data_IF_960741099754
#
_entry.id   IF_960741099754
#
_cell.length_a   1.000
_cell.length_b   1.000
_cell.length_c   1.000
_cell.angle_alpha   90.00
_cell.angle_beta   90.00
_cell.angle_gamma   90.00
#
_symmetry.space_group_name_H-M   'P 1'
#
loop_
_entity.id
_entity.type
_entity.pdbx_description
1 polymer ?
#
# COMPACT_ATOMS: atom_id res chain seq x y z
N UNK A 1 4.63 17.75 38.94
CA UNK A 1 5.19 16.87 37.58
C UNK A 1 4.89 15.76 38.19
N UNK A 2 3.95 15.40 37.08
CA UNK A 2 3.55 13.49 37.93
C UNK A 2 4.26 13.55 36.51
N UNK A 3 5.40 11.96 36.54
CA UNK A 3 6.41 11.62 35.73
C UNK A 3 5.05 10.29 34.87
N UNK A 4 4.59 10.75 33.74
CA UNK A 4 4.05 9.30 32.97
C UNK A 4 5.18 8.49 32.71
N UNK A 5 4.46 7.15 33.16
CA UNK A 5 5.63 6.34 32.39
C UNK A 5 5.85 6.06 31.58
N UNK A 6 6.90 6.28 30.66
CA UNK A 6 7.33 5.85 29.24
C UNK A 6 6.79 5.11 28.44
N UNK A 7 5.44 5.08 27.64
CA UNK A 7 5.23 3.53 27.13
C UNK A 7 6.24 3.59 26.21
N UNK A 8 6.74 1.67 26.55
CA UNK A 8 7.30 1.20 25.26
C UNK A 8 6.31 0.96 24.34
N UNK A 9 6.38 1.52 22.95
CA UNK A 9 5.89 1.41 21.86
C UNK A 9 5.49 0.05 21.98
N UNK A 10 4.27 -0.63 21.78
CA UNK A 10 3.89 -1.96 21.50
C UNK A 10 3.55 -1.86 19.92
N UNK A 11 4.58 -2.31 19.45
CA UNK A 11 4.57 -2.09 18.09
C UNK A 11 4.36 -3.89 17.51
N UNK A 12 3.77 -3.73 16.48
CA UNK A 12 3.73 -5.18 15.90
C UNK A 12 4.25 -5.18 14.44
N UNK A 13 5.40 -5.74 14.11
CA UNK A 13 6.16 -6.21 13.25
C UNK A 13 6.00 -6.88 12.31
N UNK A 14 5.06 -6.96 11.40
CA UNK A 14 4.30 -7.55 10.01
C UNK A 14 5.49 -7.41 9.12
N UNK A 15 6.02 -9.03 8.54
CA UNK A 15 6.75 -9.48 7.37
C UNK A 15 5.78 -9.82 6.21
N UNK A 16 5.70 -9.78 5.28
CA UNK A 16 5.07 -10.35 3.92
C UNK A 16 6.06 -10.77 3.02
N UNK A 17 5.79 -11.95 2.50
CA UNK A 17 6.20 -12.63 1.57
C UNK A 17 5.68 -12.67 0.34
N UNK A 18 6.29 -12.24 -0.39
CA UNK A 18 6.08 -12.26 -2.09
C UNK A 18 5.68 -14.07 -2.58
N UNK A 19 6.66 -14.78 -1.98
CA UNK A 19 6.61 -16.57 -2.24
C UNK A 19 6.76 -17.16 -0.46
N UNK A 20 6.46 -18.71 -0.93
CA UNK A 20 6.55 -19.28 0.03
C UNK A 20 7.77 -19.70 0.97
N UNK A 21 8.46 -18.46 1.22
CA UNK A 21 9.76 -18.46 1.60
C UNK A 21 9.94 -19.32 3.33
N UNK A 22 9.96 -20.04 3.74
CA UNK A 22 9.23 -20.34 4.87
C UNK A 22 10.64 -20.65 6.15
N UNK A 23 11.67 -20.83 5.34
CA UNK A 23 13.25 -21.40 5.08
C UNK A 23 13.87 -19.85 5.94
N UNK A 24 13.35 -18.47 5.96
CA UNK A 24 13.48 -17.63 5.70
C UNK A 24 13.10 -16.96 7.14
N UNK A 25 12.20 -17.70 7.81
CA UNK A 25 11.71 -17.21 9.31
C UNK A 25 12.75 -17.38 10.44
N UNK A 26 13.12 -17.99 10.66
CA UNK A 26 14.26 -18.64 11.53
C UNK A 26 15.30 -17.40 11.74
N UNK A 27 15.74 -17.18 10.39
CA UNK A 27 16.67 -15.99 10.00
C UNK A 27 16.06 -14.73 10.56
N UNK A 28 14.76 -14.21 10.31
CA UNK A 28 13.90 -13.33 10.21
C UNK A 28 13.87 -12.83 12.10
N UNK A 29 13.55 -13.95 12.54
CA UNK A 29 13.43 -14.37 13.83
C UNK A 29 14.89 -13.73 14.88
N UNK A 30 15.56 -14.13 14.21
CA UNK A 30 17.16 -14.00 15.00
C UNK A 30 17.44 -12.75 14.83
N UNK A 31 17.06 -12.13 13.54
CA UNK A 31 17.04 -10.81 13.20
C UNK A 31 16.64 -9.58 14.34
N UNK A 32 15.08 -9.93 14.32
CA UNK A 32 14.08 -9.24 14.62
C UNK A 32 14.01 -9.66 16.70
N UNK A 33 13.99 -10.39 16.94
CA UNK A 33 13.43 -10.96 18.46
C UNK A 33 13.72 -9.99 19.09
N UNK A 34 14.50 -9.41 19.23
CA UNK A 34 15.37 -8.65 20.23
C UNK A 34 15.30 -6.95 20.02
N UNK A 35 14.69 -7.22 18.79
CA UNK A 35 14.29 -5.38 18.58
C UNK A 35 12.52 -5.39 18.75
N UNK A 36 11.37 -6.52 18.45
CA UNK A 36 10.41 -6.27 18.02
C UNK A 36 9.34 -7.31 19.38
N UNK A 37 8.63 -7.06 19.99
CA UNK A 37 8.04 -8.25 20.99
C UNK A 37 6.93 -9.24 20.13
N UNK A 38 6.70 -8.24 19.40
CA UNK A 38 5.57 -9.04 18.40
C UNK A 38 5.71 -9.03 16.95
N UNK A 39 5.79 -10.18 16.39
CA UNK A 39 5.98 -10.47 15.22
C UNK A 39 5.03 -11.54 14.40
N UNK A 40 4.39 -11.71 13.40
CA UNK A 40 3.88 -11.96 12.06
C UNK A 40 4.52 -11.81 10.87
N UNK A 41 4.38 -13.40 10.08
CA UNK A 41 4.14 -13.37 9.01
C UNK A 41 3.37 -13.59 8.11
N UNK A 42 2.99 -13.16 6.77
CA UNK A 42 2.56 -12.89 5.88
C UNK A 42 2.50 -14.19 4.91
N UNK A 43 2.49 -15.29 4.58
CA UNK A 43 3.00 -16.23 3.97
C UNK A 43 1.40 -16.94 2.72
N UNK A 44 1.96 -17.06 2.08
CA UNK A 44 1.53 -17.15 0.37
C UNK A 44 1.39 -18.81 0.84
N UNK A 45 0.16 -19.07 0.51
CA UNK A 45 0.00 -20.56 0.65
C UNK A 45 0.68 -21.41 1.82
N UNK A 46 0.65 -21.12 2.96
CA UNK A 46 1.21 -21.65 3.68
C UNK A 46 -0.06 -22.86 4.85
N UNK A 47 0.80 -24.00 5.00
CA UNK A 47 -0.70 -24.93 5.46
C UNK A 47 0.33 -25.61 6.82
N UNK A 48 1.13 -25.26 7.34
CA UNK A 48 1.67 -25.77 8.67
C UNK A 48 0.94 -24.70 9.84
N UNK A 49 1.63 -25.09 11.20
CA UNK A 49 0.92 -25.09 12.40
C UNK A 49 1.43 -23.98 13.29
N UNK A 50 2.08 -23.18 13.05
CA UNK A 50 3.06 -21.85 13.59
C UNK A 50 1.98 -20.97 13.64
N UNK A 51 1.83 -20.35 15.18
CA UNK A 51 0.70 -19.39 15.32
C UNK A 51 1.13 -17.77 14.73
N UNK A 52 2.42 -17.70 14.52
CA UNK A 52 2.74 -16.41 14.07
C UNK A 52 2.61 -16.59 12.48
N UNK A 53 2.70 -17.12 11.78
CA UNK A 53 2.54 -17.10 10.54
C UNK A 53 1.00 -17.79 10.12
N UNK A 54 0.46 -15.88 9.31
CA UNK A 54 -0.95 -16.17 8.62
C UNK A 54 -0.92 -16.71 7.04
N UNK A 55 -1.38 -18.05 6.91
CA UNK A 55 -1.79 -17.89 5.21
C UNK A 55 -2.53 -17.08 4.74
N UNK A 56 -1.94 -16.62 3.50
CA UNK A 56 -2.56 -15.81 2.50
C UNK A 56 -2.59 -16.41 1.01
N UNK A 57 -3.98 -16.06 0.92
CA UNK A 57 -4.22 -17.16 -0.60
C UNK A 57 -4.62 -16.18 -2.08
N UNK A 58 -3.68 -15.09 -2.13
CA UNK A 58 -3.28 -14.03 -3.03
C UNK A 58 -2.34 -13.79 -4.39
N UNK A 59 -2.25 -12.78 -4.91
CA UNK A 59 -1.34 -12.93 -6.25
C UNK A 59 0.04 -11.82 -5.21
N UNK A 60 0.94 -12.21 -5.50
CA UNK A 60 1.92 -10.97 -5.08
C UNK A 60 1.59 -9.63 -5.72
N UNK A 61 1.20 -9.69 -6.47
CA UNK A 61 0.75 -7.90 -7.29
C UNK A 61 -0.25 -7.52 -6.39
N UNK A 62 -0.92 -8.02 -5.53
CA UNK A 62 -1.96 -7.56 -5.10
C UNK A 62 -1.74 -8.32 -3.62
N UNK A 63 -0.73 -7.87 -3.14
CA UNK A 63 -0.32 -8.61 -1.76
C UNK A 63 -0.91 -7.53 -0.53
N UNK A 64 -1.48 -6.05 -1.15
CA UNK A 64 -2.07 -5.38 -0.44
C UNK A 64 -3.70 -6.27 0.61
N UNK A 65 -3.89 -6.71 -0.42
CA UNK A 65 -4.73 -8.23 0.29
C UNK A 65 -4.67 -9.23 1.19
N UNK A 66 -3.18 -9.37 1.30
CA UNK A 66 -2.48 -10.38 2.66
C UNK A 66 -3.00 -9.64 3.91
N UNK A 67 -2.89 -8.04 4.06
CA UNK A 67 -3.22 -7.51 5.39
C UNK A 67 -4.79 -7.21 5.60
N UNK A 68 -5.51 -7.64 4.92
CA UNK A 68 -6.98 -7.54 5.02
C UNK A 68 -7.45 -9.04 5.53
N UNK A 69 -6.58 -10.33 4.73
CA UNK A 69 -7.12 -11.59 4.91
C UNK A 69 -6.72 -12.07 6.33
N UNK A 70 -5.43 -11.45 6.78
CA UNK A 70 -4.56 -11.84 7.69
C UNK A 70 -4.76 -10.69 9.00
N UNK A 71 -5.83 -9.93 9.45
CA UNK A 71 -5.96 -8.75 10.27
C UNK A 71 -6.22 -9.95 11.39
N UNK A 72 -7.35 -10.23 11.64
CA UNK A 72 -8.00 -11.14 12.43
C UNK A 72 -6.83 -12.10 13.24
N UNK A 73 -5.57 -12.61 12.69
CA UNK A 73 -4.68 -12.97 13.43
C UNK A 73 -3.79 -11.86 13.75
N UNK A 74 -2.85 -11.35 13.53
CA UNK A 74 -1.98 -10.38 13.97
C UNK A 74 -2.42 -8.73 14.41
N UNK A 75 -4.04 -8.71 14.29
CA UNK A 75 -4.51 -7.60 15.11
C UNK A 75 -4.77 -7.97 16.61
N UNK A 76 -4.23 -6.93 17.60
CA UNK A 76 -3.79 -6.78 18.87
C UNK A 76 -4.90 -5.20 19.32
N UNK A 77 -5.56 -5.18 20.27
CA UNK A 77 -5.80 -3.52 21.25
C UNK A 77 -4.85 -3.32 21.42
N UNK A 78 -4.10 -3.90 21.98
CA UNK A 78 -3.03 -3.21 23.22
C UNK A 78 -1.70 -2.57 22.09
N UNK A 79 -1.67 -2.96 20.89
CA UNK A 79 -0.60 -2.42 19.77
C UNK A 79 -1.52 -0.89 19.83
N UNK A 80 -0.05 -0.40 19.28
CA UNK A 80 0.24 0.82 18.67
C UNK A 80 0.03 1.30 17.71
N UNK A 81 0.92 0.21 16.91
CA UNK A 81 1.15 0.63 15.57
C UNK A 81 1.21 -0.53 15.12
N UNK A 82 1.32 -0.78 13.80
CA UNK A 82 1.59 -2.00 12.45
C UNK A 82 2.88 -1.45 11.57
N UNK A 83 3.71 -2.44 11.55
CA UNK A 83 4.91 -1.93 10.78
C UNK A 83 5.01 -3.53 9.52
N UNK A 84 4.73 -2.93 8.32
CA UNK A 84 5.07 -3.87 7.79
C UNK A 84 5.79 -3.40 6.66
N UNK A 85 6.49 -4.74 6.52
CA UNK A 85 7.88 -5.01 6.05
C UNK A 85 7.79 -5.91 4.67
N UNK A 86 8.46 -5.89 3.53
CA UNK A 86 8.54 -6.96 2.58
C UNK A 86 9.79 -7.91 3.00
N UNK A 87 9.45 -9.33 2.20
CA UNK A 87 10.29 -10.10 2.83
C UNK A 87 12.04 -9.88 2.43
N UNK A 88 12.60 -8.66 1.61
CA UNK A 88 13.43 -9.07 0.78
C UNK A 88 13.94 -7.27 1.19
N UNK A 89 13.03 -7.04 2.26
CA UNK A 89 13.74 -5.45 3.07
C UNK A 89 14.14 -6.09 4.86
N UNK A 90 15.65 -5.54 4.40
CA UNK A 90 15.79 -5.78 6.35
C UNK A 90 15.79 -4.29 6.96
N UNK A 91 15.81 -4.09 7.95
CA UNK A 91 15.52 -2.77 9.03
C UNK A 91 17.16 -2.43 9.13
N UNK A 92 17.33 -1.05 9.09
CA UNK A 92 18.52 -0.78 9.73
C UNK A 92 18.97 -1.39 11.32
N UNK A 93 19.98 -1.82 11.99
CA UNK A 93 19.87 -2.66 12.79
C UNK A 93 19.82 -1.79 14.28
N UNK A 94 19.54 -0.55 14.37
CA UNK A 94 19.60 0.21 15.43
C UNK A 94 18.28 0.46 15.50
N UNK A 95 17.01 0.52 14.24
CA UNK A 95 15.75 0.41 14.64
C UNK A 95 14.97 -0.42 15.64
N UNK A 96 14.20 -0.56 16.26
CA UNK A 96 13.37 -1.86 17.37
C UNK A 96 11.70 -0.60 17.97
N UNK A 97 11.22 -1.81 17.95
CA UNK A 97 9.90 -0.82 18.30
C UNK A 97 9.78 0.32 19.37
N UNK A 98 10.98 0.55 19.85
CA UNK A 98 10.90 1.98 20.88
C UNK A 98 11.86 3.36 20.41
N UNK A 99 12.10 3.04 19.72
CA UNK A 99 12.31 4.19 18.55
C UNK A 99 12.29 4.32 17.30
N UNK A 100 11.51 3.81 16.87
CA UNK A 100 11.34 3.84 15.00
C UNK A 100 10.37 4.99 14.73
N UNK A 101 9.11 5.45 15.39
CA UNK A 101 8.41 6.46 15.48
C UNK A 101 9.02 7.58 15.53
N UNK A 102 10.40 7.81 16.44
CA UNK A 102 10.82 8.88 16.71
C UNK A 102 11.99 9.19 15.23
N UNK A 103 12.48 7.77 15.00
CA UNK A 103 13.76 8.30 13.69
C UNK A 103 12.83 8.97 12.47
N UNK A 104 11.41 8.32 11.80
CA UNK A 104 10.96 8.79 11.08
C UNK A 104 9.91 9.80 11.32
N UNK A 105 9.86 10.22 12.73
CA UNK A 105 9.03 11.85 12.82
C UNK A 105 7.90 10.88 13.14
N UNK A 106 7.39 9.88 13.24
CA UNK A 106 6.03 9.71 13.17
C UNK A 106 5.19 9.78 14.54
N UNK A 107 4.14 10.67 14.19
CA UNK A 107 2.83 10.83 15.73
C UNK A 107 2.73 10.11 16.24
N UNK A 108 2.17 9.71 17.68
CA UNK A 108 1.23 8.49 18.21
C UNK A 108 0.15 7.97 17.00
N UNK A 109 -0.39 9.18 16.41
CA UNK A 109 -1.56 8.29 15.37
C UNK A 109 -1.56 8.87 13.94
N UNK A 110 -0.06 8.58 13.92
CA UNK A 110 0.48 8.76 12.16
C UNK A 110 0.89 7.53 11.61
N UNK A 111 0.76 7.72 10.33
CA UNK A 111 1.66 6.41 9.88
C UNK A 111 2.67 6.92 9.13
N UNK A 112 3.63 6.25 8.31
CA UNK A 112 4.27 6.83 7.56
C UNK A 112 4.55 5.55 5.92
N UNK A 113 5.08 6.44 4.86
CA UNK A 113 5.34 5.21 3.82
C UNK A 113 6.21 6.35 2.95
N UNK A 114 7.57 5.88 2.59
CA UNK A 114 8.60 6.50 2.27
C UNK A 114 8.25 7.43 1.04
N UNK A 115 7.70 7.15 0.26
CA UNK A 115 7.00 8.25 -1.42
C UNK A 115 5.99 8.40 -1.39
N UNK A 116 5.43 9.67 -1.79
CA UNK A 116 3.35 8.95 -2.31
C UNK A 116 3.88 10.21 -3.95
N UNK A 117 3.48 9.49 -4.88
CA UNK A 117 3.30 10.15 -6.13
C UNK A 117 1.92 10.28 -6.76
N UNK A 118 1.45 11.28 -7.65
CA UNK A 118 0.17 11.23 -8.00
C UNK A 118 0.33 11.15 -9.60
N UNK A 119 -0.85 10.47 -10.22
CA UNK A 119 -1.11 9.75 -11.36
C UNK A 119 -0.78 10.63 -12.59
N UNK A 120 -1.45 11.76 -12.08
CA UNK A 120 -1.27 13.29 -13.28
C UNK A 120 0.17 13.69 -13.15
N UNK A 121 1.54 13.16 -12.51
CA UNK A 121 2.49 13.77 -12.27
C UNK A 121 3.32 13.01 -12.97
N UNK A 122 2.98 11.76 -13.03
CA UNK A 122 3.88 10.58 -13.53
C UNK A 122 4.45 10.40 -15.36
N UNK A 123 5.85 9.79 -15.18
CA UNK A 123 6.33 9.93 -16.30
C UNK A 123 5.74 8.28 -17.07
N UNK A 124 5.39 8.46 -18.81
CA UNK A 124 4.52 7.89 -18.95
C UNK A 124 4.81 6.13 -19.45
N UNK A 125 6.30 5.73 -18.60
CA UNK A 125 6.59 4.44 -18.70
C UNK A 125 6.44 3.57 -17.52
N UNK A 126 5.97 4.12 -16.55
CA UNK A 126 4.70 3.33 -15.26
C UNK A 126 3.77 1.93 -16.51
N UNK A 127 4.47 0.82 -16.80
CA UNK A 127 3.28 -0.47 -17.23
C UNK A 127 2.08 -0.82 -16.20
N UNK A 128 2.27 -0.09 -14.67
CA UNK A 128 0.94 -0.43 -13.78
C UNK A 128 -0.23 0.64 -14.08
N UNK A 129 0.29 1.92 -14.37
CA UNK A 129 -0.92 3.01 -14.35
C UNK A 129 -2.10 2.60 -15.39
N UNK A 130 -1.88 1.81 -16.44
CA UNK A 130 -3.08 2.01 -17.53
C UNK A 130 -4.25 0.38 -16.24
N UNK A 131 -3.39 -0.43 -15.95
CA UNK A 131 -3.74 -1.30 -14.88
C UNK A 131 -4.44 -0.88 -13.58
N UNK A 132 -4.12 0.55 -13.37
CA UNK A 132 -4.67 0.82 -12.08
C UNK A 132 -5.66 1.95 -12.30
N UNK A 133 -6.06 2.21 -13.36
CA UNK A 133 -7.31 2.39 -14.17
C UNK A 133 -8.31 1.77 -14.40
N UNK A 134 -7.93 0.23 -15.15
CA UNK A 134 -8.30 -0.19 -15.46
C UNK A 134 -9.70 -1.37 -14.27
N UNK A 135 -8.77 -1.29 -13.10
CA UNK A 135 -9.37 -1.69 -11.98
C UNK A 135 -10.74 -0.93 -11.44
N UNK A 136 -10.90 0.37 -11.72
CA UNK A 136 -12.28 0.85 -11.35
C UNK A 136 -13.19 0.73 -12.78
N UNK A 137 -12.79 0.22 -13.66
CA UNK A 137 -14.15 -0.11 -14.40
C UNK A 137 -14.06 -1.73 -14.89
N UNK A 138 -13.63 -2.45 -13.63
CA UNK A 138 -14.27 -3.73 -13.59
C UNK A 138 -15.75 -3.63 -13.08
N UNK A 139 -16.68 -4.80 -13.55
CA UNK A 139 -17.48 -4.61 -13.07
C UNK A 139 -17.85 -5.82 -12.09
N UNK A 140 -16.99 -6.53 -11.45
CA UNK A 140 -17.17 -7.49 -10.75
C UNK A 140 -16.95 -7.09 -9.12
N UNK A 141 -16.99 -5.89 -8.78
CA UNK A 141 -16.69 -5.47 -7.17
C UNK A 141 -17.27 -3.90 -7.41
N UNK A 142 -17.89 -4.03 -6.02
CA UNK A 142 -19.04 -2.95 -5.55
C UNK A 142 -17.89 -2.22 -4.62
N UNK A 143 -17.47 -1.34 -5.28
CA UNK A 143 -16.49 -0.70 -4.55
C UNK A 143 -16.85 0.63 -3.81
N UNK A 144 -18.22 1.14 -4.92
CA UNK A 144 -18.89 2.56 -4.53
C UNK A 144 -19.23 3.23 -3.69
N UNK A 145 -20.17 1.97 -3.15
CA UNK A 145 -20.67 1.79 -1.60
C UNK A 145 -19.84 2.00 -0.34
N UNK A 146 -18.23 1.75 -0.43
CA UNK A 146 -17.53 0.91 0.54
C UNK A 146 -15.86 2.08 0.43
N UNK A 147 -15.66 2.25 -0.72
CA UNK A 147 -14.89 3.48 -0.74
C UNK A 147 -15.46 4.75 -0.54
N UNK A 148 -14.70 5.99 0.41
CA UNK A 148 -14.90 7.57 0.36
C UNK A 148 -15.45 7.69 -1.23
N UNK A 149 -16.41 8.66 -1.24
CA UNK A 149 -16.49 9.36 -2.58
C UNK A 149 -15.63 10.32 -3.40
N UNK A 150 -15.78 9.96 -4.17
CA UNK A 150 -14.30 10.71 -5.55
C UNK A 150 -14.16 12.06 -4.21
N UNK A 151 -15.31 13.15 -3.71
CA UNK A 151 -14.71 14.10 -3.30
C UNK A 151 -14.20 14.48 -1.84
N UNK A 152 -14.89 12.94 -1.07
CA UNK A 152 -14.60 12.70 0.34
C UNK A 152 -12.65 12.21 -0.11
N UNK A 153 -12.26 11.13 -1.12
CA UNK A 153 -11.03 10.90 -1.53
C UNK A 153 -10.55 12.19 -1.31
N UNK A 154 -10.62 13.46 -2.29
CA UNK A 154 -10.00 14.61 -3.07
C UNK A 154 -9.64 15.12 -1.50
N UNK A 155 -10.68 15.70 -0.71
CA UNK A 155 -10.60 15.92 0.80
C UNK A 155 -9.47 15.36 1.68
N UNK A 156 -9.40 13.67 1.91
CA UNK A 156 -8.36 13.36 2.26
C UNK A 156 -6.98 13.38 2.29
N UNK A 157 -6.77 13.16 0.68
CA UNK A 157 -5.56 13.80 -0.03
C UNK A 157 -5.27 14.41 0.32
N UNK A 158 -6.19 15.79 0.19
CA UNK A 158 -5.55 17.74 0.67
C UNK A 158 -5.27 17.63 1.91
N UNK A 159 -5.81 16.93 3.26
CA UNK A 159 -4.95 16.60 4.18
C UNK A 159 -3.57 16.69 4.35
N UNK A 160 -3.12 15.49 3.02
CA UNK A 160 -1.76 15.21 3.16
C UNK A 160 -1.24 16.35 2.50
N UNK A 161 -1.26 17.37 1.66
CA UNK A 161 -0.72 17.89 0.74
C UNK A 161 -0.88 17.95 -0.92
N UNK A 162 -1.75 16.68 -0.64
CA UNK A 162 -1.61 16.27 -2.10
C UNK A 162 -2.91 16.43 -2.89
N UNK A 163 -2.20 17.57 -3.63
CA UNK A 163 -3.77 18.59 -5.05
C UNK A 163 -3.35 17.38 -6.08
N UNK A 164 -4.98 16.90 -6.66
CA UNK A 164 -5.06 16.66 -8.18
C UNK A 164 -5.00 18.00 -8.80
N UNK A 165 -4.65 17.71 -10.06
CA UNK A 165 -4.98 18.90 -11.39
C UNK A 165 -5.77 17.49 -12.12
N UNK A 166 -6.27 18.57 -13.23
CA UNK A 166 -6.92 18.12 -14.63
C UNK A 166 -6.07 17.25 -15.00
N UNK A 167 -6.05 16.15 -15.18
CA UNK A 167 -4.99 15.56 -16.07
C UNK A 167 -5.33 14.11 -16.10
N UNK A 168 -6.20 13.61 -17.38
CA UNK A 168 -5.88 12.50 -18.30
C UNK A 168 -4.90 13.38 -19.87
N UNK A 169 -5.48 14.29 -20.25
CA UNK A 169 -4.53 14.89 -21.47
C UNK A 169 -3.30 15.07 -21.52
N UNK A 170 -2.47 15.30 -20.27
CA UNK A 170 -0.79 15.25 -20.76
C UNK A 170 -0.34 13.98 -20.71
N UNK A 171 -0.81 13.20 -20.48
CA UNK A 171 -0.22 11.59 -20.94
C UNK A 171 -0.38 11.31 -22.55
N UNK A 172 -1.36 11.94 -23.13
CA UNK A 172 -1.13 11.57 -24.49
C UNK A 172 0.38 12.05 -25.38
N UNK A 173 0.85 13.43 -25.07
CA UNK A 173 1.61 14.06 -25.52
C UNK A 173 3.18 13.89 -25.18
N UNK A 174 3.26 13.49 -23.82
CA UNK A 174 4.60 12.94 -23.64
C UNK A 174 4.98 11.32 -24.08
N UNK A 175 3.66 10.48 -23.84
CA UNK A 175 3.87 9.42 -24.52
C UNK A 175 4.27 9.02 -25.58
N UNK A 176 3.47 10.08 -26.65
CA UNK A 176 3.78 9.80 -28.21
C UNK A 176 5.28 10.77 -28.62
N UNK A 177 5.62 11.25 -27.89
CA UNK A 177 6.92 11.70 -28.40
C UNK A 177 8.32 11.15 -27.68
N UNK A 178 8.21 10.18 -26.25
CA UNK A 178 9.58 9.81 -25.58
C UNK A 178 9.85 9.03 -25.65
N UNK A 179 9.78 8.02 -26.81
CA UNK A 179 10.20 6.39 -26.88
C UNK A 179 10.80 5.97 -28.31
N UNK A 180 12.30 5.94 -28.57
CA UNK A 180 12.79 4.83 -29.46
C UNK A 180 12.57 3.77 -29.52
N UNK A 181 12.73 3.08 -30.42
CA UNK A 181 12.63 1.49 -30.17
C UNK A 181 11.23 0.44 -30.81
N UNK A 182 11.44 -0.66 -31.28
CA UNK A 182 10.26 -1.66 -31.16
C UNK A 182 8.91 -2.39 -30.38
N UNK A 183 8.82 -1.30 -29.53
CA UNK A 183 8.04 -1.66 -28.45
C UNK A 183 6.81 -0.59 -28.86
N UNK A 184 7.46 0.33 -29.68
CA UNK A 184 5.92 1.34 -30.02
C UNK A 184 5.01 0.57 -30.59
N UNK A 185 4.70 0.10 -31.15
CA UNK A 185 3.92 -0.63 -32.04
C UNK A 185 3.28 -1.71 -30.77
N UNK A 186 3.41 -2.22 -29.64
CA UNK A 186 2.70 -3.09 -28.84
C UNK A 186 2.03 -2.42 -28.08
N UNK A 187 2.92 -1.03 -27.38
CA UNK A 187 2.38 -0.21 -26.71
C UNK A 187 1.28 0.67 -27.70
N UNK A 188 1.29 0.81 -28.49
CA UNK A 188 0.03 2.01 -29.29
C UNK A 188 -1.17 0.91 -29.44
N UNK A 189 -1.24 -0.42 -29.75
CA UNK A 189 -1.81 -1.24 -29.90
C UNK A 189 -2.91 -1.82 -29.04
N UNK A 190 -1.43 -1.59 -27.64
CA UNK A 190 -2.87 -1.43 -26.02
C UNK A 190 -3.36 -0.44 -26.03
N UNK A 191 -2.57 0.55 -26.18
CA UNK A 191 -3.67 1.64 -26.14
C UNK A 191 -4.49 2.28 -26.85
N UNK A 192 -4.89 1.71 -28.23
CA UNK A 192 -5.99 1.60 -29.51
C UNK A 192 -6.87 0.52 -28.70
N UNK A 193 -6.44 -0.50 -28.34
CA UNK A 193 -7.71 -1.54 -27.15
C UNK A 193 -7.92 -1.23 -26.38
N UNK A 194 -7.37 -0.28 -25.89
CA UNK A 194 -8.01 0.25 -24.57
C UNK A 194 -8.67 1.25 -24.97
N UNK A 195 -8.38 2.34 -25.63
CA UNK A 195 -9.56 3.50 -26.32
C UNK A 195 -10.67 2.58 -26.24
N UNK A 196 -10.64 1.82 -27.77
CA UNK A 196 -11.16 0.38 -28.44
C UNK A 196 -12.69 0.47 -27.81
N UNK A 197 -12.37 -0.19 -26.38
CA UNK A 197 -12.84 -0.83 -25.43
C UNK A 197 -13.64 0.04 -24.37
N UNK A 198 -13.39 0.99 -23.80
CA UNK A 198 -13.91 1.63 -22.82
C UNK A 198 -13.92 2.79 -23.18
N UNK A 199 -15.02 4.05 -22.81
CA UNK A 199 -15.36 4.93 -23.37
C UNK A 199 -14.92 5.66 -22.40
N UNK A 200 -13.27 5.97 -22.33
CA UNK A 200 -12.85 6.61 -20.84
C UNK A 200 -13.11 8.16 -21.65
N UNK A 201 -13.50 9.06 -20.72
CA UNK A 201 -13.89 10.22 -20.76
C UNK A 201 -12.19 10.93 -20.39
N UNK A 202 -11.89 10.57 -21.41
CA UNK A 202 -10.09 11.24 -21.17
C UNK A 202 -10.14 12.30 -20.20
N UNK A 203 -9.77 12.81 -19.63
CA UNK A 203 -9.79 14.17 -18.84
C UNK A 203 -9.70 13.97 -17.23
N UNK A 204 -10.96 12.64 -17.03
CA UNK A 204 -10.62 12.82 -15.23
C UNK A 204 -10.01 11.29 -15.43
N UNK A 205 -9.48 10.93 -14.11
CA UNK A 205 -9.28 9.61 -13.45
C UNK A 205 -10.59 9.08 -12.47
N UNK A 206 -11.62 8.05 -13.00
CA UNK A 206 -12.51 7.24 -12.94
C UNK A 206 -11.94 7.52 -10.97
N UNK A 207 -11.35 7.46 -10.13
CA UNK A 207 -11.23 7.73 -8.87
C UNK A 207 -9.55 8.09 -8.53
N UNK A 208 -10.20 9.30 -7.48
CA UNK A 208 -8.37 9.65 -7.37
C UNK A 208 -7.95 8.65 -6.21
N UNK A 209 -6.49 8.52 -7.11
CA UNK A 209 -5.51 7.49 -6.73
C UNK A 209 -4.02 8.30 -6.42
N UNK A 210 -3.21 8.02 -5.80
CA UNK A 210 -1.80 7.71 -5.60
C UNK A 210 -0.94 6.55 -5.93
N UNK A 211 0.21 6.63 -5.88
CA UNK A 211 1.24 5.19 -5.79
C UNK A 211 2.25 5.75 -5.29
N UNK A 212 3.33 5.02 -4.83
CA UNK A 212 4.47 4.57 -4.08
C UNK A 212 4.76 3.56 -3.65
N UNK A 213 6.13 3.12 -3.64
CA UNK A 213 6.77 2.47 -2.84
C UNK A 213 6.41 1.82 -1.66
N UNK A 214 5.74 0.85 -1.72
CA UNK A 214 4.56 -0.14 -0.38
C UNK A 214 5.97 -1.16 -0.08
N UNK A 215 6.93 -1.44 0.41
CA UNK A 215 7.69 -2.53 0.85
C UNK A 215 7.82 -2.27 2.44
N UNK A 216 8.05 -0.56 2.66
CA UNK A 216 7.96 -0.25 4.18
C UNK A 216 6.55 0.72 4.53
N UNK A 217 5.57 0.36 5.40
CA UNK A 217 4.67 0.87 5.46
C UNK A 217 4.49 0.72 7.33
N UNK A 218 4.09 2.13 8.29
CA UNK A 218 3.59 2.13 9.08
C UNK A 218 2.52 2.60 9.47
N UNK A 219 1.39 2.13 9.91
CA UNK A 219 0.00 2.00 10.31
C UNK A 219 -0.35 1.76 11.50
N UNK A 220 -1.12 3.27 12.25
CA UNK A 220 -1.54 3.28 13.83
C UNK A 220 -2.82 2.74 13.55
N UNK A 221 -2.91 2.13 14.96
CA UNK A 221 -3.79 1.29 15.34
C UNK A 221 -5.37 1.60 15.64
N UNK A 222 -5.32 3.43 15.32
CA UNK A 222 -6.44 4.08 15.40
C UNK A 222 -7.21 4.03 14.09
N UNK A 223 -6.25 3.75 12.58
CA UNK A 223 -6.69 3.62 11.41
C UNK A 223 -6.11 2.03 10.81
N UNK A 224 -5.52 0.72 11.51
CA UNK A 224 -5.61 -0.13 10.92
C UNK A 224 -6.57 -1.34 10.46
N UNK A 225 -7.66 -1.31 10.92
CA UNK A 225 -9.10 -1.63 10.68
C UNK A 225 -9.65 -1.21 9.26
N UNK A 226 -9.63 -0.17 9.06
CA UNK A 226 -10.08 0.50 7.74
C UNK A 226 -9.08 0.58 6.94
N UNK A 227 -8.09 1.11 7.27
CA UNK A 227 -6.49 0.27 6.17
C UNK A 227 -6.73 -0.86 5.55
N UNK A 228 -6.78 -1.84 6.47
CA UNK A 228 -6.88 -3.26 5.63
C UNK A 228 -8.49 -3.04 5.21
N UNK A 229 -9.03 -2.95 5.78
CA UNK A 229 -10.54 -3.33 4.70
C UNK A 229 -10.10 -2.65 3.24
N UNK A 230 -9.78 -1.09 3.50
CA UNK A 230 -9.67 -0.44 2.02
C UNK A 230 -8.22 -1.26 1.14
N UNK A 231 -7.34 -2.15 1.61
CA UNK A 231 -6.46 -2.56 1.05
C UNK A 231 -7.03 -4.19 0.34
N UNK A 232 -8.17 -4.68 0.94
CA UNK A 232 -9.08 -5.76 0.68
C UNK A 232 -9.84 -5.58 -0.18
N UNK A 233 -10.71 -4.68 -0.42
CA UNK A 233 -11.35 -3.99 -1.26
C UNK A 233 -10.66 -3.73 -2.50
N UNK A 234 -9.37 -3.02 -2.37
CA UNK A 234 -8.11 -3.14 -3.85
C UNK A 234 -8.16 -4.57 -4.05
N UNK A 235 -7.72 -5.47 -3.75
CA UNK A 235 -6.87 -6.29 -3.78
C UNK A 235 -7.95 -7.05 -5.01
N UNK A 236 -9.50 -6.73 -4.10
CA UNK A 236 -10.57 -7.27 -5.36
C UNK A 236 -11.13 -6.77 -6.51
N UNK A 237 -10.48 -5.74 -6.82
CA UNK A 237 -10.47 -5.01 -7.82
C UNK A 237 -8.92 -5.33 -8.84
N UNK A 238 -8.06 -5.86 -8.44
CA UNK A 238 -6.75 -6.09 -9.22
C UNK A 238 -6.36 -4.57 -8.82
N UNK A 239 -6.48 -3.71 -8.32
CA UNK A 239 -5.34 -2.94 -8.04
C UNK A 239 -4.33 -2.76 -7.52
N UNK A 240 -3.19 -2.42 -8.11
CA UNK A 240 -1.83 -2.96 -7.97
C UNK A 240 -1.00 -2.59 -6.69
N UNK A 241 -0.61 -3.20 -6.10
CA UNK A 241 -0.01 -2.96 -4.76
C UNK A 241 0.46 -1.39 -4.42
N UNK A 242 1.25 -1.17 -5.70
CA UNK A 242 2.34 -0.09 -5.15
C UNK A 242 0.77 1.72 -5.72
N UNK A 243 0.04 1.45 -5.87
CA UNK A 243 -1.30 1.84 -6.05
C UNK A 243 -2.09 1.54 -4.74
N UNK A 244 -2.65 0.56 -4.32
CA UNK A 244 -3.60 0.15 -3.43
C UNK A 244 -2.77 0.51 -2.13
N UNK A 245 -2.17 -0.25 -1.73
CA UNK A 245 -1.41 0.47 -0.25
C UNK A 245 -1.38 2.33 0.28
N UNK A 246 -0.60 2.88 -0.86
CA UNK A 246 -0.47 4.40 -0.48
C UNK A 246 -1.40 4.92 -0.73
N UNK A 247 -2.55 4.67 -1.34
CA UNK A 247 -4.11 4.84 -1.73
C UNK A 247 -4.61 4.53 -0.32
N UNK A 248 -4.60 3.43 0.13
CA UNK A 248 -5.48 2.49 0.95
C UNK A 248 -4.93 3.91 2.69
N UNK A 249 -3.55 3.80 2.74
CA UNK A 249 -3.01 5.01 4.03
C UNK A 249 -3.46 6.03 3.77
N UNK A 250 -3.29 7.08 2.83
CA UNK A 250 -3.99 8.34 3.26
C UNK A 250 -5.51 8.25 3.03
N UNK A 251 -6.30 7.56 2.66
CA UNK A 251 -7.85 7.53 2.56
C UNK A 251 -7.64 6.74 4.08
N UNK A 252 -7.38 5.83 5.23
CA UNK A 252 -7.67 5.55 6.27
C UNK A 252 -6.88 6.56 7.54
N UNK A 253 -5.64 7.07 7.31
CA UNK A 253 -5.03 7.45 8.39
C UNK A 253 -5.64 9.34 7.95
N UNK A 254 -5.68 9.79 9.67
CA UNK A 254 -5.26 11.27 9.23
C UNK A 254 -4.20 12.35 9.38
N UNK A 255 -3.03 11.64 9.27
CA UNK A 255 -1.50 11.89 9.12
C UNK A 255 -0.57 11.14 9.05
N UNK A 256 0.55 11.41 7.74
CA UNK A 256 1.02 10.36 7.36
C UNK A 256 2.54 10.92 6.85
N UNK A 257 3.49 10.65 7.38
CA UNK A 257 4.87 11.28 7.20
C UNK A 257 5.45 10.84 5.50
N UNK A 258 6.44 11.36 4.66
CA UNK A 258 6.64 10.87 3.88
C UNK A 258 7.83 11.55 4.04
N UNK A 259 8.89 10.60 3.09
CA UNK A 259 10.51 11.46 2.32
C UNK A 259 10.90 12.20 1.42
#
# INVERSE_FOLDING_TARGET
MKKYPEPGSNICLVTVFNHKYEANIEKLDKIYQDKFSNRYYLMPFYDGHNPFICPVYESSFFFQGYFSQSLPRFYNEKYTHYVFIADDLILNPRVNQNNIGKLLNVSPDGGYIKSVFTLHNIEPYWSHILKGIDAFYNSGCEYQDVLPTYEQAIQRFQRHGIVFGDCMMRFKVKWMLSTYGMGIIKKIFQALLFLKNHQYKAEILPYPIVGGYSDFVIVPASCIKQFCHYCGVFAAMNLFVEIAIPTALLLACENVVFE
#
